data_IF_898644789078
#
_entry.id   IF_898644789078
#
_cell.length_a   1.000
_cell.length_b   1.000
_cell.length_c   1.000
_cell.angle_alpha   90.00
_cell.angle_beta   90.00
_cell.angle_gamma   90.00
#
_symmetry.space_group_name_H-M   'P 1'
#
loop_
_entity.id
_entity.type
_entity.pdbx_description
1 polymer ?
#
# COMPACT_ATOMS: atom_id res chain seq x y z
N UNK A 1 53.91 38.96 42.08
CA UNK A 1 52.74 37.56 41.96
C UNK A 1 51.79 38.20 40.42
N UNK A 2 51.91 37.38 39.80
CA UNK A 2 51.20 37.40 38.10
C UNK A 2 49.84 36.56 38.13
N UNK A 3 48.99 37.30 37.96
CA UNK A 3 47.58 36.39 37.70
C UNK A 3 47.35 35.78 36.45
N UNK A 4 47.08 34.43 36.49
CA UNK A 4 47.04 33.44 35.46
C UNK A 4 45.40 33.79 35.51
N UNK A 5 44.99 34.42 34.37
CA UNK A 5 44.05 34.51 33.44
C UNK A 5 43.70 33.16 32.52
N UNK A 6 42.20 32.37 33.37
CA UNK A 6 42.22 31.09 32.39
C UNK A 6 41.70 31.52 30.92
N UNK A 7 42.08 30.29 30.35
CA UNK A 7 42.31 29.97 28.72
C UNK A 7 40.65 29.99 28.32
N UNK A 8 40.17 30.04 27.04
CA UNK A 8 38.76 30.31 26.79
C UNK A 8 38.63 28.37 26.78
N UNK A 9 37.49 27.98 26.65
CA UNK A 9 36.79 26.49 26.53
C UNK A 9 37.37 25.63 24.72
N UNK A 10 38.30 24.94 24.25
CA UNK A 10 38.49 24.42 23.37
C UNK A 10 36.97 24.32 21.80
N UNK A 11 37.08 24.20 20.80
CA UNK A 11 36.06 23.79 20.30
C UNK A 11 35.68 22.35 20.13
N UNK A 12 34.31 21.79 20.59
CA UNK A 12 34.21 20.60 20.77
C UNK A 12 33.18 20.18 19.24
N UNK A 13 33.47 18.61 19.15
CA UNK A 13 33.46 18.24 17.61
C UNK A 13 32.14 17.17 18.39
N UNK A 14 30.46 17.83 17.32
CA UNK A 14 29.87 17.11 18.15
C UNK A 14 29.25 15.95 16.86
N UNK A 15 29.91 14.70 16.95
CA UNK A 15 29.29 13.68 16.07
C UNK A 15 28.26 13.15 16.21
N UNK A 16 26.97 13.47 15.33
CA UNK A 16 25.65 12.55 15.71
C UNK A 16 25.29 11.78 15.02
N UNK A 17 25.57 10.01 15.56
CA UNK A 17 25.15 9.07 15.20
C UNK A 17 24.21 8.39 15.02
N UNK A 18 23.25 8.64 14.19
CA UNK A 18 21.72 8.03 14.24
C UNK A 18 21.56 6.79 14.18
N UNK A 19 21.65 5.81 15.01
CA UNK A 19 20.77 4.67 14.75
C UNK A 19 19.25 4.31 14.65
N UNK A 20 18.87 3.82 13.72
CA UNK A 20 17.52 3.35 13.50
C UNK A 20 17.12 2.12 14.15
N UNK A 21 16.54 2.03 15.16
CA UNK A 21 16.34 0.67 15.83
C UNK A 21 14.93 0.78 15.31
N UNK A 22 14.67 -0.60 14.83
CA UNK A 22 13.21 -0.87 13.89
C UNK A 22 12.36 -1.57 14.96
N UNK A 23 11.46 -1.56 15.85
CA UNK A 23 10.56 -2.33 16.89
C UNK A 23 9.47 -2.66 16.00
N UNK A 24 9.48 -3.68 15.73
CA UNK A 24 7.68 -3.99 15.11
C UNK A 24 6.91 -5.35 15.79
N UNK A 25 6.08 -4.66 16.43
CA UNK A 25 5.25 -5.48 18.00
C UNK A 25 4.43 -6.80 17.20
N UNK A 26 5.57 -8.06 17.16
CA UNK A 26 5.22 -9.14 16.24
C UNK A 26 3.88 -10.03 16.94
N UNK A 27 3.03 -9.18 17.58
CA UNK A 27 1.82 -9.70 18.20
C UNK A 27 0.53 -9.97 17.18
N UNK A 28 0.43 -11.21 16.54
CA UNK A 28 -0.89 -11.80 16.15
C UNK A 28 -1.78 -11.34 16.65
N UNK A 29 -2.31 -10.49 16.38
CA UNK A 29 -3.40 -9.86 16.64
C UNK A 29 -5.08 -9.35 15.18
N UNK A 30 -5.89 -10.02 15.78
CA UNK A 30 -7.05 -9.61 14.98
C UNK A 30 -7.42 -8.71 15.33
N UNK A 31 -6.82 -7.32 14.43
CA UNK A 31 -7.42 -6.07 14.41
C UNK A 31 -8.41 -5.47 13.35
N UNK A 32 -9.63 -5.39 13.60
CA UNK A 32 -10.45 -5.03 13.10
C UNK A 32 -10.66 -3.67 12.58
N UNK A 33 -9.65 -2.56 13.62
CA UNK A 33 -9.11 -1.32 13.41
C UNK A 33 -8.92 -0.75 11.66
N UNK A 34 -8.00 -2.22 11.30
CA UNK A 34 -7.42 -2.12 10.11
C UNK A 34 -8.21 -1.54 9.07
N UNK A 35 -9.20 -2.32 8.86
CA UNK A 35 -10.49 -2.31 7.51
C UNK A 35 -10.76 -0.78 8.18
N UNK A 36 -11.10 0.26 8.95
CA UNK A 36 -10.98 1.13 9.10
C UNK A 36 -9.89 2.54 8.61
N UNK A 37 -8.63 2.02 8.67
CA UNK A 37 -7.60 2.90 8.00
C UNK A 37 -7.85 3.25 6.17
N UNK A 38 -7.04 4.36 5.87
CA UNK A 38 -7.17 4.73 4.29
C UNK A 38 -7.05 3.48 3.70
N UNK A 39 -5.89 2.65 3.75
CA UNK A 39 -5.41 1.77 2.75
C UNK A 39 -6.41 0.44 2.85
N UNK A 40 -7.40 -0.04 3.94
CA UNK A 40 -8.10 -0.91 4.48
C UNK A 40 -9.64 -0.54 3.84
N UNK A 41 -9.89 0.61 3.86
CA UNK A 41 -10.85 1.17 3.06
C UNK A 41 -10.68 0.94 1.70
N UNK A 42 -9.83 1.53 1.32
CA UNK A 42 -9.66 1.66 -0.18
C UNK A 42 -9.42 -0.10 -0.52
N UNK A 43 -9.11 -0.95 -0.22
CA UNK A 43 -9.21 -2.26 -0.40
C UNK A 43 -10.60 -3.19 -0.32
N UNK A 44 -11.00 -2.77 0.82
CA UNK A 44 -12.65 -2.78 0.74
C UNK A 44 -13.56 -2.40 -0.53
N UNK A 45 -13.16 -1.17 -1.13
CA UNK A 45 -13.89 -0.53 -1.92
C UNK A 45 -13.87 -1.67 -3.20
N UNK A 46 -12.52 -1.54 -3.77
CA UNK A 46 -11.92 -2.27 -4.73
C UNK A 46 -12.49 -3.99 -4.89
N UNK A 47 -12.58 -4.71 -3.58
CA UNK A 47 -13.31 -6.31 -3.96
C UNK A 47 -14.83 -5.65 -3.32
N UNK A 48 -15.69 -4.92 -3.42
CA UNK A 48 -16.94 -4.85 -3.55
C UNK A 48 -17.14 -4.15 -4.78
N UNK A 49 -16.40 -3.32 -5.68
CA UNK A 49 -16.51 -3.23 -7.50
C UNK A 49 -16.05 -4.36 -7.95
N UNK A 50 -15.08 -5.21 -7.81
CA UNK A 50 -14.94 -6.70 -8.50
C UNK A 50 -15.50 -7.41 -8.07
N UNK A 51 -16.31 -7.52 -7.38
CA UNK A 51 -17.51 -8.32 -6.77
C UNK A 51 -18.70 -8.21 -7.63
N UNK A 52 -19.16 -7.00 -7.47
CA UNK A 52 -20.00 -6.54 -8.46
C UNK A 52 -19.91 -6.40 -9.62
N UNK A 53 -18.88 -5.74 -10.83
CA UNK A 53 -18.74 -6.08 -11.92
C UNK A 53 -18.61 -7.82 -12.21
N UNK A 54 -17.91 -8.56 -11.16
CA UNK A 54 -17.89 -10.95 -11.61
C UNK A 54 -19.90 -10.73 -11.14
N UNK A 55 -20.31 -10.48 -10.79
CA UNK A 55 -22.12 -10.90 -10.16
C UNK A 55 -22.29 -10.24 -11.73
N UNK A 56 -22.50 -8.70 -12.39
CA UNK A 56 -22.65 -8.80 -13.18
C UNK A 56 -23.00 -9.46 -14.47
N UNK A 57 -21.92 -10.03 -14.62
CA UNK A 57 -21.29 -10.92 -15.28
C UNK A 57 -21.71 -12.59 -15.45
N UNK A 58 -21.84 -13.06 -14.05
CA UNK A 58 -22.17 -14.01 -14.04
C UNK A 58 -23.68 -13.99 -14.47
N UNK A 59 -24.54 -13.45 -13.99
CA UNK A 59 -25.75 -13.07 -14.59
C UNK A 59 -25.70 -13.11 -15.85
N UNK A 60 -25.45 -12.49 -16.41
CA UNK A 60 -25.48 -12.49 -18.48
C UNK A 60 -25.36 -14.15 -19.24
N UNK A 61 -25.95 -13.44 -19.74
CA UNK A 61 -26.33 -14.61 -21.25
C UNK A 61 -25.21 -14.67 -21.82
N UNK A 62 -24.40 -13.57 -21.51
CA UNK A 62 -23.14 -13.24 -22.84
C UNK A 62 -21.24 -13.77 -22.02
N UNK A 63 -21.88 -14.42 -21.01
CA UNK A 63 -20.38 -14.43 -19.63
C UNK A 63 -19.76 -15.21 -20.74
N UNK A 64 -20.31 -16.22 -21.39
CA UNK A 64 -19.43 -17.34 -22.73
C UNK A 64 -19.01 -16.34 -23.73
N UNK A 65 -18.78 -15.10 -23.53
CA UNK A 65 -18.12 -13.99 -24.65
C UNK A 65 -16.94 -13.59 -23.62
N UNK A 66 -15.57 -13.54 -24.92
CA UNK A 66 -14.03 -13.61 -24.51
C UNK A 66 -14.12 -12.39 -23.35
N UNK A 67 -14.74 -11.11 -24.12
CA UNK A 67 -15.02 -10.04 -23.89
C UNK A 67 -14.92 -10.30 -21.91
N UNK A 68 -16.14 -10.91 -22.40
CA UNK A 68 -17.04 -10.59 -20.22
C UNK A 68 -16.23 -11.63 -19.36
N UNK A 69 -16.09 -12.81 -20.17
CA UNK A 69 -14.94 -13.14 -19.59
C UNK A 69 -13.75 -13.04 -19.28
N UNK A 70 -12.87 -11.96 -20.00
CA UNK A 70 -11.33 -11.18 -19.61
C UNK A 70 -11.37 -10.42 -18.49
N UNK A 71 -13.08 -9.57 -18.77
CA UNK A 71 -13.28 -9.18 -17.53
C UNK A 71 -13.67 -9.75 -15.57
N UNK A 72 -14.39 -10.62 -15.95
CA UNK A 72 -14.88 -11.76 -14.95
C UNK A 72 -13.52 -12.48 -14.21
N UNK A 73 -12.41 -12.35 -15.20
CA UNK A 73 -11.27 -13.13 -14.89
C UNK A 73 -9.96 -12.27 -14.27
N UNK A 74 -10.28 -10.80 -14.67
CA UNK A 74 -9.56 -9.69 -14.24
C UNK A 74 -10.09 -9.83 -12.80
N UNK A 75 -11.83 -9.38 -12.87
CA UNK A 75 -12.50 -9.12 -11.39
C UNK A 75 -12.35 -10.04 -10.44
N UNK A 76 -12.17 -11.67 -10.86
CA UNK A 76 -12.58 -12.54 -9.79
C UNK A 76 -10.74 -12.81 -9.14
N UNK A 77 -10.00 -12.82 -10.04
CA UNK A 77 -8.81 -12.68 -9.49
C UNK A 77 -8.56 -11.37 -8.60
N UNK A 78 -9.08 -10.18 -9.12
CA UNK A 78 -9.12 -9.01 -8.25
C UNK A 78 -9.23 -8.74 -6.45
N UNK A 79 -10.20 -9.97 -7.05
CA UNK A 79 -11.33 -9.91 -5.70
C UNK A 79 -10.41 -10.72 -4.90
N UNK A 80 -9.69 -12.20 -5.41
CA UNK A 80 -9.13 -13.31 -4.37
C UNK A 80 -7.76 -12.63 -3.77
N UNK A 81 -7.02 -12.20 -4.88
CA UNK A 81 -6.20 -10.79 -4.88
C UNK A 81 -6.18 -10.21 -3.73
N UNK A 82 -6.44 -9.36 -3.70
CA UNK A 82 -7.26 -7.69 -2.80
C UNK A 82 -7.90 -8.71 -1.32
N UNK A 83 -8.70 -9.61 -1.46
CA UNK A 83 -8.90 -10.76 -0.36
C UNK A 83 -8.39 -11.14 0.53
N UNK A 84 -6.78 -11.54 -0.54
CA UNK A 84 -6.12 -12.53 0.64
C UNK A 84 -5.08 -11.58 1.05
N UNK A 85 -4.59 -10.81 0.47
CA UNK A 85 -3.85 -9.04 0.75
C UNK A 85 -4.13 -8.28 2.02
N UNK A 86 -6.30 -8.03 2.38
CA UNK A 86 -6.56 -7.88 3.45
C UNK A 86 -6.47 -9.19 4.32
N UNK A 87 -6.41 -9.89 4.03
CA UNK A 87 -6.36 -10.91 4.98
C UNK A 87 -5.22 -10.72 5.90
N UNK A 88 -4.05 -11.09 4.98
CA UNK A 88 -2.43 -11.06 5.55
C UNK A 88 -2.24 -9.77 6.06
N UNK A 89 -3.00 -8.68 5.92
CA UNK A 89 -3.12 -7.40 6.69
C UNK A 89 -3.90 -7.07 8.11
N UNK A 90 -4.80 -7.65 7.84
CA UNK A 90 -5.86 -7.83 9.30
C UNK A 90 -5.28 -8.81 10.12
N UNK A 91 -4.35 -10.22 9.95
CA UNK A 91 -3.71 -10.61 10.97
C UNK A 91 -2.15 -10.50 11.11
N UNK A 92 -1.95 -9.32 10.61
CA UNK A 92 -0.41 -8.47 10.98
C UNK A 92 0.85 -9.56 10.43
N UNK A 93 0.50 -10.71 9.80
CA UNK A 93 1.15 -11.52 8.97
C UNK A 93 2.46 -10.37 8.33
N UNK A 94 2.16 -9.10 7.77
CA UNK A 94 2.95 -8.55 7.12
C UNK A 94 3.96 -8.05 7.95
N UNK A 95 3.86 -7.89 8.83
CA UNK A 95 4.83 -7.30 10.24
C UNK A 95 6.12 -8.81 11.06
N UNK A 96 5.79 -9.54 10.22
CA UNK A 96 6.19 -10.64 10.64
C UNK A 96 7.75 -11.12 9.14
N UNK A 97 7.20 -10.29 8.27
CA UNK A 97 8.05 -10.92 7.04
C UNK A 97 8.17 -8.77 6.76
N UNK A 98 9.00 -8.14 7.51
CA UNK A 98 9.50 -6.62 7.43
C UNK A 98 10.56 -6.59 6.51
N UNK A 99 11.40 -8.08 5.83
CA UNK A 99 11.95 -7.61 5.12
C UNK A 99 11.62 -7.04 3.67
N UNK A 100 10.74 -7.48 3.49
CA UNK A 100 9.83 -7.87 2.15
C UNK A 100 9.46 -6.18 1.89
N UNK A 101 9.73 -5.45 1.12
CA UNK A 101 9.37 -4.38 0.65
C UNK A 101 7.93 -4.31 -0.02
N UNK A 102 6.99 -4.71 0.72
CA UNK A 102 5.19 -5.00 0.24
C UNK A 102 5.04 -3.18 0.05
N UNK A 103 5.49 -2.39 0.29
CA UNK A 103 4.36 -1.15 -0.56
C UNK A 103 4.73 -1.02 -1.75
N UNK A 104 6.29 -1.74 -2.62
CA UNK A 104 6.57 -1.62 -3.80
C UNK A 104 5.63 -2.88 -4.22
N UNK A 105 5.50 -4.00 -3.88
CA UNK A 105 5.08 -5.21 -4.48
C UNK A 105 3.33 -4.92 -4.63
N UNK A 106 2.84 -4.19 -3.82
CA UNK A 106 1.70 -3.56 -4.27
C UNK A 106 1.50 -2.65 -4.78
N UNK A 107 2.04 -1.53 -4.96
CA UNK A 107 2.86 -0.46 -6.21
C UNK A 107 2.58 -1.47 -7.45
N UNK A 108 3.19 -2.02 -7.73
CA UNK A 108 3.38 -3.20 -8.91
C UNK A 108 1.91 -3.51 -9.37
N UNK A 109 1.15 -4.00 -8.49
CA UNK A 109 -0.22 -4.67 -8.38
C UNK A 109 -1.58 -3.75 -8.87
N UNK A 110 -1.15 -2.55 -8.30
CA UNK A 110 -1.78 -1.31 -8.45
C UNK A 110 -2.10 -0.81 -9.51
N UNK A 111 -0.92 -0.88 -10.35
CA UNK A 111 -0.50 -0.29 -11.75
C UNK A 111 -1.09 -1.65 -13.01
N UNK A 112 -0.57 -2.77 -12.26
CA UNK A 112 -0.89 -3.88 -13.66
C UNK A 112 -2.83 -4.35 -13.55
N UNK A 113 -3.30 -4.01 -12.46
CA UNK A 113 -4.85 -4.52 -12.16
C UNK A 113 -5.45 -3.00 -12.68
N UNK A 114 -4.84 -1.53 -12.48
CA UNK A 114 -5.42 -0.32 -13.37
C UNK A 114 -5.44 -0.21 -14.69
N UNK A 115 -4.38 -1.06 -15.41
CA UNK A 115 -4.14 -1.07 -16.92
C UNK A 115 -5.08 -2.10 -17.11
N UNK A 116 -5.41 -3.19 -16.80
CA UNK A 116 -6.02 -4.54 -16.81
C UNK A 116 -7.84 -3.91 -16.77
N UNK A 117 -7.92 -3.15 -15.61
CA UNK A 117 -9.36 -2.98 -15.82
C UNK A 117 -9.35 -1.70 -17.16
N UNK A 118 -8.98 -0.75 -17.02
CA UNK A 118 -8.70 -0.16 -17.86
C UNK A 118 -8.88 -0.47 -19.75
N UNK A 119 -8.17 -1.59 -19.82
CA UNK A 119 -8.37 -2.51 -21.01
C UNK A 119 -9.65 -2.65 -21.51
N UNK A 120 -10.14 -3.59 -20.11
CA UNK A 120 -11.25 -4.31 -19.87
C UNK A 120 -12.39 -3.47 -20.37
N UNK A 121 -12.29 -2.25 -19.49
CA UNK A 121 -13.52 -1.70 -19.48
C UNK A 121 -13.54 -0.70 -21.09
N UNK A 122 -12.49 -0.17 -21.82
CA UNK A 122 -12.96 0.34 -23.20
C UNK A 122 -13.19 -0.77 -23.91
N UNK A 123 -13.18 -2.07 -23.57
CA UNK A 123 -13.36 -3.49 -24.79
C UNK A 123 -15.07 -3.04 -24.12
N UNK A 124 -15.39 -3.19 -23.23
CA UNK A 124 -16.67 -3.43 -22.37
C UNK A 124 -17.51 -2.23 -23.13
N UNK A 125 -17.22 -1.16 -23.74
CA UNK A 125 -17.61 0.37 -23.62
C UNK A 125 -17.78 0.08 -25.72
N UNK A 126 -16.90 -0.38 -26.29
CA UNK A 126 -16.57 -0.35 -27.97
C UNK A 126 -17.70 -1.47 -27.95
N UNK A 127 -18.53 -2.48 -27.27
CA UNK A 127 -19.51 -3.29 -27.19
C UNK A 127 -21.16 -2.67 -26.58
N UNK A 128 -21.29 -1.56 -26.11
CA UNK A 128 -22.44 -1.04 -26.04
C UNK A 128 -23.50 -0.80 -26.36
N UNK A 129 -24.02 -1.54 -27.98
CA UNK A 129 -24.73 -1.65 -28.73
C UNK A 129 -25.45 -3.14 -29.09
N UNK A 130 -24.59 -4.06 -28.09
CA UNK A 130 -24.63 -5.36 -28.05
C UNK A 130 -25.69 -5.83 -27.06
N UNK A 131 -25.71 -4.78 -25.57
CA UNK A 131 -26.26 -5.22 -24.76
C UNK A 131 -26.00 -3.92 -23.81
N UNK A 132 -26.82 -4.17 -22.96
CA UNK A 132 -26.75 -3.20 -21.81
C UNK A 132 -25.59 -3.35 -20.68
N UNK A 133 -25.83 -4.76 -20.72
CA UNK A 133 -24.74 -5.30 -19.30
C UNK A 133 -23.26 -4.93 -19.58
N UNK A 134 -22.91 -4.53 -21.37
CA UNK A 134 -21.58 -3.59 -21.61
C UNK A 134 -21.32 -2.30 -21.10
N UNK A 135 -22.29 -1.92 -20.88
CA UNK A 135 -22.04 -0.73 -20.49
C UNK A 135 -21.77 -0.61 -18.46
N UNK A 136 -22.74 -1.47 -18.14
CA UNK A 136 -22.80 -1.79 -17.07
C UNK A 136 -21.25 -2.08 -16.16
N UNK A 137 -20.97 -3.17 -16.85
CA UNK A 137 -19.51 -4.02 -16.69
C UNK A 137 -18.54 -2.88 -16.74
N UNK A 138 -18.46 -1.81 -17.93
CA UNK A 138 -17.51 -0.92 -18.38
C UNK A 138 -17.41 0.33 -17.39
N UNK A 139 -18.71 0.53 -16.86
CA UNK A 139 -18.86 1.65 -16.09
C UNK A 139 -18.34 1.26 -14.41
N UNK A 140 -18.78 0.24 -14.11
CA UNK A 140 -18.22 0.18 -12.69
C UNK A 140 -16.90 -0.64 -12.58
N UNK A 141 -16.32 -1.50 -13.71
CA UNK A 141 -14.84 -1.31 -14.04
C UNK A 141 -14.00 -0.20 -14.13
N UNK A 142 -14.46 0.96 -14.38
CA UNK A 142 -13.84 2.27 -14.89
C UNK A 142 -13.42 2.75 -13.37
N UNK A 143 -14.80 2.47 -12.49
CA UNK A 143 -14.79 2.89 -11.44
C UNK A 143 -13.67 2.28 -10.35
N UNK A 144 -13.55 1.08 -10.64
CA UNK A 144 -12.97 0.12 -10.21
C UNK A 144 -11.16 0.34 -10.64
N UNK A 145 -10.83 1.12 -11.40
CA UNK A 145 -9.35 1.45 -12.72
C UNK A 145 -9.22 2.59 -11.45
N UNK A 146 -10.57 3.55 -11.07
CA UNK A 146 -10.19 4.95 -10.30
C UNK A 146 -9.46 4.07 -8.78
N UNK A 147 -10.25 3.39 -8.40
CA UNK A 147 -10.10 3.02 -6.91
C UNK A 147 -8.31 2.48 -6.91
N UNK A 148 -8.01 1.57 -7.68
CA UNK A 148 -6.86 0.94 -7.79
C UNK A 148 -5.86 2.06 -8.34
N UNK A 149 -6.35 2.84 -9.24
CA UNK A 149 -4.97 4.20 -9.45
C UNK A 149 -4.94 5.19 -7.97
N UNK A 150 -6.50 5.43 -7.48
CA UNK A 150 -5.88 6.36 -6.33
C UNK A 150 -5.14 5.40 -5.18
N UNK A 151 -5.10 4.04 -4.65
CA UNK A 151 -4.41 3.37 -3.77
C UNK A 151 -2.98 3.07 -4.21
N UNK A 152 -2.59 2.98 -5.70
CA UNK A 152 -1.53 3.54 -6.36
C UNK A 152 -0.94 4.50 -6.26
N UNK A 153 -1.44 5.86 -6.51
CA UNK A 153 -0.99 7.16 -6.09
C UNK A 153 -0.71 7.18 -4.49
N UNK A 154 -1.74 6.94 -3.70
CA UNK A 154 -1.31 6.90 -2.30
C UNK A 154 0.25 6.03 -1.57
N UNK A 155 0.21 4.73 -2.09
CA UNK A 155 1.45 4.09 -2.33
C UNK A 155 2.68 4.70 -2.72
N UNK A 156 2.72 5.51 -3.96
CA UNK A 156 4.03 5.87 -4.44
C UNK A 156 4.37 7.11 -3.40
N UNK A 157 3.34 8.41 -2.77
CA UNK A 157 3.36 9.08 -1.80
C UNK A 157 4.08 8.52 -0.56
N UNK A 158 3.60 7.40 -0.55
CA UNK A 158 4.11 6.76 0.57
C UNK A 158 5.87 5.99 0.10
N UNK A 159 6.00 5.96 -1.12
CA UNK A 159 7.50 5.66 -0.90
C UNK A 159 8.53 6.61 -1.36
N UNK A 160 7.52 7.45 -2.01
CA UNK A 160 8.69 9.26 -1.72
C UNK A 160 9.01 9.74 -0.38
N UNK A 161 7.81 9.05 0.93
CA UNK A 161 8.03 9.45 2.12
C UNK A 161 9.17 8.46 2.50
N UNK A 162 9.79 7.52 2.17
CA UNK A 162 9.88 6.05 3.01
C UNK A 162 9.40 5.83 4.11
N UNK A 163 7.66 5.67 4.07
CA UNK A 163 6.81 5.27 4.84
C UNK A 163 6.97 3.60 4.73
N UNK A 164 6.62 3.28 6.25
CA UNK A 164 6.89 1.68 6.26
C UNK A 164 5.35 1.27 6.22
N UNK A 165 5.02 0.41 5.29
CA UNK A 165 3.95 -0.19 4.87
C UNK A 165 2.45 -0.61 5.72
N UNK A 166 3.08 -0.80 6.87
CA UNK A 166 2.60 -1.40 8.63
C UNK A 166 3.47 -0.94 9.31
N UNK A 167 2.70 -0.45 10.66
CA UNK A 167 3.58 -0.19 11.91
C UNK A 167 4.05 0.99 11.88
N UNK A 168 4.27 1.25 13.17
CA UNK A 168 4.47 3.00 13.53
C UNK A 168 6.40 2.66 13.81
N UNK A 169 6.90 3.20 13.08
CA UNK A 169 8.49 3.77 12.71
C UNK A 169 8.68 4.66 14.45
N UNK A 170 8.98 4.11 15.40
CA UNK A 170 9.29 5.07 16.89
C UNK A 170 10.54 4.87 16.60
N UNK A 171 11.06 6.40 15.94
CA UNK A 171 12.81 6.69 15.99
C UNK A 171 12.51 7.30 17.71
N UNK A 172 13.89 6.38 18.43
CA UNK A 172 13.90 6.51 20.04
C UNK A 172 15.12 7.38 19.10
N UNK A 173 15.30 8.56 19.34
CA UNK A 173 16.75 8.82 19.67
C UNK A 173 16.97 9.13 20.63
N UNK A 174 17.76 7.83 21.03
CA UNK A 174 19.06 7.66 22.15
C UNK A 174 20.07 8.75 21.57
N UNK A 175 19.77 9.12 22.62
CA UNK A 175 21.13 10.45 22.63
C UNK A 175 21.93 9.82 22.97
N UNK A 176 23.61 9.07 23.12
CA UNK A 176 24.46 8.83 23.46
C UNK A 176 25.44 10.04 23.64
N UNK A 177 25.53 10.63 24.80
CA UNK A 177 26.82 11.33 25.13
C UNK A 177 27.92 10.83 24.91
N UNK A 178 28.82 10.87 24.44
CA UNK A 178 30.37 10.55 24.53
C UNK A 178 31.37 11.28 24.82
N UNK A 179 31.65 11.73 25.83
CA UNK A 179 32.84 12.60 26.26
C UNK A 179 34.17 12.27 25.91
N UNK A 180 34.32 12.19 24.79
CA UNK A 180 35.69 11.88 24.70
C UNK A 180 36.57 12.66 25.36
N UNK A 181 37.54 12.54 26.43
CA UNK A 181 38.70 12.87 26.70
C UNK A 181 39.64 13.33 25.52
N UNK A 182 40.31 14.78 26.29
CA UNK A 182 41.31 14.97 25.28
C UNK A 182 42.45 14.06 25.13
N UNK A 183 42.95 13.58 23.96
CA UNK A 183 44.41 13.08 24.12
C UNK A 183 45.62 13.69 24.75
N UNK A 184 45.75 13.37 25.38
CA UNK A 184 47.33 13.89 26.51
C UNK A 184 48.55 12.99 25.72
#
# INVERSE_FOLDING_TARGET
MMQHTPSPPGPTTTTTVTTSNTNVQTNIRYDPSYVKTVPGMLKCVQIILSLLVFICVSFSVYSAFGRLSFMSFICGLGFWLTGILLAFYLFHVIEKFYSIPWLKIEFGYCIIWTLFLMIGSTLSFAYLDAASIFGVVGFFGYLNMIAYGYDGFLKFKGIQNNEIAQGERTTSKNTTNSTVPPAY
#
